data_IF_868468056833
#
_entry.id   IF_868468056833
#
_cell.length_a   1.000
_cell.length_b   1.000
_cell.length_c   1.000
_cell.angle_alpha   90.00
_cell.angle_beta   90.00
_cell.angle_gamma   90.00
#
_symmetry.space_group_name_H-M   'P 1'
#
loop_
_entity.id
_entity.type
_entity.pdbx_description
1 polymer ?
#
# COMPACT_ATOMS: atom_id res chain seq x y z
N UNK A 1 -4.17 9.28 11.61
CA UNK A 1 -3.44 9.10 10.46
C UNK A 1 -2.17 8.64 10.61
N UNK A 2 -1.64 7.89 10.26
CA UNK A 2 -0.74 7.08 10.33
C UNK A 2 0.81 7.29 9.29
N UNK A 3 1.63 7.48 9.19
CA UNK A 3 2.64 7.11 8.53
C UNK A 3 3.43 5.08 8.50
N UNK A 4 3.27 4.60 7.37
CA UNK A 4 3.95 3.22 7.41
C UNK A 4 5.30 3.61 5.78
N UNK A 5 6.07 2.37 6.70
CA UNK A 5 7.18 2.65 5.52
C UNK A 5 6.64 1.33 4.57
N UNK A 6 6.91 1.86 3.44
CA UNK A 6 7.05 0.96 1.77
C UNK A 6 8.29 -0.26 1.73
N UNK A 7 7.80 -1.26 1.84
CA UNK A 7 8.87 -2.44 1.68
C UNK A 7 9.21 -2.28 0.44
N UNK A 8 10.40 -2.93 0.27
CA UNK A 8 10.65 -3.30 -1.30
C UNK A 8 9.81 -4.27 -2.16
N UNK A 9 9.64 -3.50 -3.42
CA UNK A 9 8.88 -4.00 -4.14
C UNK A 9 7.70 -4.55 -3.73
N UNK A 10 6.97 -3.48 -2.95
CA UNK A 10 5.53 -3.35 -2.88
C UNK A 10 4.69 -2.54 -3.42
N UNK A 11 3.76 -3.08 -3.91
CA UNK A 11 2.62 -2.20 -4.76
C UNK A 11 1.57 -1.10 -4.26
N UNK A 12 0.79 -0.52 -4.27
CA UNK A 12 -0.20 0.19 -3.52
C UNK A 12 -1.24 -1.07 -3.16
N UNK A 13 -1.59 -2.16 -3.78
CA UNK A 13 -2.15 -3.43 -3.35
C UNK A 13 -2.27 -4.05 -2.28
N UNK A 14 -0.38 -4.16 -2.09
CA UNK A 14 0.33 -5.17 -1.02
C UNK A 14 -0.17 -3.94 0.34
N UNK A 15 -0.09 -2.97 -0.01
CA UNK A 15 0.30 -1.96 1.42
C UNK A 15 -1.80 -1.68 1.42
N UNK A 16 -2.85 -1.60 0.83
CA UNK A 16 -3.72 -1.91 1.00
C UNK A 16 -4.30 -3.46 2.27
N UNK A 17 -3.72 -4.18 1.30
CA UNK A 17 -3.81 -5.69 1.93
C UNK A 17 -3.61 -5.83 3.50
N UNK A 18 -1.78 -5.25 3.23
CA UNK A 18 -1.37 -5.53 4.89
C UNK A 18 -1.87 -4.57 5.83
N UNK A 19 -2.30 -3.04 5.86
CA UNK A 19 -2.74 -1.91 6.46
C UNK A 19 -4.25 -2.48 6.65
N UNK A 20 -5.27 -2.42 5.62
CA UNK A 20 -6.63 -2.21 5.32
C UNK A 20 -7.25 -3.98 5.74
N UNK A 21 -6.52 -4.50 5.05
CA UNK A 21 -6.99 -6.62 5.05
C UNK A 21 -7.69 -6.68 4.11
N UNK A 22 -7.69 -5.30 2.85
CA UNK A 22 -8.54 -5.32 1.89
C UNK A 22 -7.90 -4.46 0.79
N UNK A 23 -8.14 -4.89 -0.76
CA UNK A 23 -7.62 -4.28 -1.72
C UNK A 23 -8.80 -2.98 -2.18
N UNK A 24 -9.50 -2.95 -1.30
CA UNK A 24 -10.49 -1.81 -1.91
C UNK A 24 -10.06 -0.07 -1.25
N UNK A 25 -9.26 -0.51 -0.03
CA UNK A 25 -8.54 0.74 0.21
C UNK A 25 -7.36 1.61 -0.84
N UNK A 26 -7.59 0.76 -1.77
CA UNK A 26 -6.09 1.69 -2.76
C UNK A 26 -7.10 2.77 -2.93
N UNK A 27 -8.08 3.16 -3.52
CA UNK A 27 -8.42 4.35 -3.71
C UNK A 27 -8.18 5.42 -2.69
N UNK A 28 -8.28 5.36 -0.88
CA UNK A 28 -8.25 5.84 -0.44
C UNK A 28 -6.19 6.06 -0.06
N UNK A 29 -5.93 4.98 -0.21
CA UNK A 29 -4.74 5.23 -0.02
C UNK A 29 -4.25 6.42 -0.73
N UNK A 30 -4.23 6.22 -2.71
CA UNK A 30 -3.80 7.05 -3.26
C UNK A 30 -4.43 8.39 -3.19
N UNK A 31 -5.65 8.70 -3.00
CA UNK A 31 -6.16 9.90 -2.83
C UNK A 31 -5.68 10.64 -1.15
N UNK A 32 -4.44 10.05 -0.42
CA UNK A 32 -4.41 10.50 0.73
C UNK A 32 -2.80 10.84 0.14
N UNK A 33 -1.96 10.11 -0.78
CA UNK A 33 -0.94 10.45 -1.30
C UNK A 33 -0.61 11.00 -2.54
N UNK A 34 -0.89 11.65 -2.75
CA UNK A 34 -1.07 12.65 -4.29
C UNK A 34 0.92 12.64 -4.95
N UNK A 35 1.43 12.72 -4.28
CA UNK A 35 2.70 12.58 -4.45
C UNK A 35 3.69 11.40 -4.61
N UNK A 36 2.85 10.30 -4.72
CA UNK A 36 3.27 8.33 -4.32
C UNK A 36 3.60 8.15 -6.07
N UNK A 37 5.04 7.62 -6.24
CA UNK A 37 5.48 7.41 -7.54
C UNK A 37 6.26 6.06 -7.21
N UNK A 38 6.12 5.78 -8.87
CA UNK A 38 6.65 4.15 -8.88
C UNK A 38 7.87 3.88 -8.89
N UNK A 39 8.42 2.60 -8.69
CA UNK A 39 9.78 2.37 -8.98
C UNK A 39 9.70 1.43 -10.17
N UNK A 40 10.66 1.54 -11.49
CA UNK A 40 11.13 2.19 -11.63
C UNK A 40 10.30 3.79 -12.13
N UNK A 41 10.73 5.29 -12.05
CA UNK A 41 9.90 6.47 -12.20
C UNK A 41 9.43 6.31 -13.50
N UNK A 42 8.18 6.73 -13.44
CA UNK A 42 7.34 6.81 -14.60
C UNK A 42 6.61 8.34 -14.28
N UNK A 43 5.66 8.81 -15.63
CA UNK A 43 5.11 10.17 -15.64
C UNK A 43 4.20 9.87 -14.90
N UNK A 44 3.35 8.72 -15.34
CA UNK A 44 1.91 8.28 -14.94
C UNK A 44 2.31 7.25 -13.62
N UNK A 45 1.14 7.34 -12.47
CA UNK A 45 1.36 6.46 -11.19
C UNK A 45 0.67 5.13 -11.90
N UNK A 46 1.56 3.44 -12.19
CA UNK A 46 0.90 2.63 -12.39
C UNK A 46 0.33 1.82 -11.14
N UNK A 47 -0.77 1.41 -10.54
CA UNK A 47 -1.05 0.38 -9.62
C UNK A 47 -0.25 -0.87 -9.54
N UNK A 48 0.31 -1.31 -10.82
CA UNK A 48 1.11 -2.48 -10.78
C UNK A 48 2.32 -2.70 -10.92
N UNK A 49 2.50 -1.56 -10.38
CA UNK A 49 4.59 -0.88 -10.21
C UNK A 49 4.60 -1.55 -8.92
N UNK A 50 5.63 -1.49 -8.30
CA UNK A 50 6.24 -1.11 -7.01
C UNK A 50 6.24 0.24 -7.17
N UNK A 51 5.72 1.06 -5.63
CA UNK A 51 6.54 2.32 -4.79
C UNK A 51 7.52 2.13 -5.11
N UNK A 52 7.97 3.48 -4.58
CA UNK A 52 9.71 4.09 -4.72
C UNK A 52 9.19 3.81 -2.80
N UNK A 53 10.61 3.50 -2.60
CA UNK A 53 10.96 3.44 -0.97
C UNK A 53 10.98 4.96 -0.33
N UNK A 54 9.76 4.67 0.65
CA UNK A 54 9.84 5.88 1.73
C UNK A 54 8.60 5.30 2.33
N UNK A 55 7.90 6.51 3.40
CA UNK A 55 6.51 6.29 3.72
C UNK A 55 5.31 6.67 3.21
N UNK A 56 4.13 6.38 3.30
CA UNK A 56 3.06 6.54 2.74
C UNK A 56 2.11 7.23 4.14
N UNK A 57 1.41 7.83 3.63
CA UNK A 57 -0.09 8.09 4.88
C UNK A 57 -0.97 7.23 5.04
N UNK A 58 -1.53 6.46 5.79
CA UNK A 58 -2.92 5.72 6.29
C UNK A 58 -3.99 6.49 6.84
N UNK A 59 -5.01 6.04 6.41
CA UNK A 59 -5.79 6.55 7.56
C UNK A 59 -6.31 5.51 8.68
N UNK A 60 -6.00 5.29 9.95
CA UNK A 60 -6.42 4.00 10.77
C UNK A 60 -7.25 4.11 11.06
N UNK A 61 -8.24 4.95 10.88
CA UNK A 61 -10.08 5.18 11.35
C UNK A 61 -10.88 4.63 9.83
N UNK A 62 -10.52 4.42 8.94
CA UNK A 62 -11.02 4.00 7.46
C UNK A 62 -12.18 2.64 8.42
N UNK A 63 -13.43 3.23 7.48
CA UNK A 63 -14.24 2.07 7.51
C UNK A 63 -14.30 0.98 6.55
N UNK A 64 -13.12 1.17 5.79
CA UNK A 64 -12.69 0.07 4.87
C UNK A 64 -11.59 -1.34 5.43
N UNK A 65 -10.89 -0.99 7.13
CA UNK A 65 -10.49 -1.59 7.72
C UNK A 65 -11.09 -2.71 8.03
N UNK A 66 -10.88 -3.88 7.94
CA UNK A 66 -11.11 -5.57 8.11
C UNK A 66 -10.02 -5.62 8.89
N UNK A 67 -10.28 -5.40 10.79
CA UNK A 67 -10.10 -5.61 11.90
C UNK A 67 -9.00 -7.23 11.99
N UNK A 68 -9.42 -8.14 11.39
CA UNK A 68 -9.56 -9.29 11.37
C UNK A 68 -8.65 -9.82 10.55
N UNK A 69 -8.59 -9.42 9.26
CA UNK A 69 -7.30 -9.80 8.57
C UNK A 69 -6.57 -8.79 8.34
N UNK A 70 -6.12 -7.55 8.89
CA UNK A 70 -5.43 -7.06 9.79
C UNK A 70 -4.56 -7.63 10.49
N UNK A 71 -5.27 -7.98 11.55
CA UNK A 71 -4.59 -9.37 12.64
C UNK A 71 -3.65 -10.56 12.13
N UNK A 72 -4.44 -10.96 10.95
CA UNK A 72 -3.63 -12.38 10.39
C UNK A 72 -2.47 -12.47 10.06
N UNK A 73 -2.60 -10.77 8.80
CA UNK A 73 -1.51 -10.61 8.42
C UNK A 73 -0.01 -10.05 9.33
N UNK A 74 -0.29 -9.19 10.82
CA UNK A 74 0.80 -8.78 11.36
C UNK A 74 1.86 -9.12 10.95
N UNK A 75 2.34 -9.99 11.18
CA UNK A 75 3.49 -10.87 11.09
C UNK A 75 4.01 -11.45 9.74
N UNK A 76 3.68 -10.92 8.92
CA UNK A 76 3.82 -11.27 7.08
C UNK A 76 3.80 -9.98 6.75
N UNK A 77 4.96 -10.07 5.98
CA UNK A 77 5.72 -8.76 4.68
C UNK A 77 4.39 -9.62 3.48
N UNK A 78 4.07 -8.53 2.76
CA UNK A 78 2.80 -9.02 1.73
C UNK A 78 3.44 -8.11 0.52
N UNK A 79 4.34 -8.67 -0.40
CA UNK A 79 5.04 -8.25 -1.50
C UNK A 79 4.42 -9.40 -2.63
N UNK A 80 4.08 -8.72 -3.71
CA UNK A 80 3.08 -9.61 -4.68
C UNK A 80 4.12 -9.76 -5.89
N UNK A 81 4.69 -7.85 -6.00
CA UNK A 81 5.03 -7.67 -7.30
C UNK A 81 6.86 -8.73 -7.38
N UNK A 82 6.56 -8.98 -8.71
CA UNK A 82 7.97 -10.09 -9.15
C UNK A 82 8.21 -9.27 -10.58
N UNK A 83 9.47 -9.36 -10.51
CA UNK A 83 10.39 -9.47 -11.93
C UNK A 83 10.37 -10.36 -12.69
N UNK A 84 10.06 -9.82 -14.00
CA UNK A 84 9.49 -11.27 -14.97
C UNK A 84 10.67 -11.66 -15.60
#
# INVERSE_FOLDING_TARGET
MKKVAVLSNQTLYDLAVQHYGTVEATGELFALNPDIRNTPEREDFCFDLPIQPGEIVMNEESRLIKKNRVKELSDKEITTWQEL
#
